data_IF_000707096211
#
_entry.id   IF_000707096211
#
_cell.length_a   1.000
_cell.length_b   1.000
_cell.length_c   1.000
_cell.angle_alpha   90.00
_cell.angle_beta   90.00
_cell.angle_gamma   90.00
#
_symmetry.space_group_name_H-M   'P 1'
#
loop_
_entity.id
_entity.type
_entity.pdbx_description
1 polymer ?
#
# COMPACT_ATOMS: atom_id res chain seq x y z
N UNK A 1 -42.10 19.49 32.07
CA UNK A 1 -41.17 19.46 31.11
C UNK A 1 -40.25 19.31 31.47
N UNK A 2 -39.65 17.63 32.24
CA UNK A 2 -39.03 16.97 32.59
C UNK A 2 -38.53 15.75 31.71
N UNK A 3 -39.56 15.32 31.05
CA UNK A 3 -39.69 13.82 30.47
C UNK A 3 -39.45 13.67 28.97
N UNK A 4 -39.35 14.68 28.30
CA UNK A 4 -39.45 14.67 26.93
C UNK A 4 -38.02 14.73 26.66
N UNK A 5 -36.44 15.29 27.13
CA UNK A 5 -35.33 15.68 27.03
C UNK A 5 -34.95 14.24 27.28
N UNK A 6 -34.96 13.39 27.83
CA UNK A 6 -34.37 12.20 27.95
C UNK A 6 -34.58 11.22 27.02
N UNK A 7 -35.83 11.36 26.26
CA UNK A 7 -35.93 9.87 25.24
C UNK A 7 -35.39 10.46 23.75
N UNK A 8 -35.00 11.65 23.21
CA UNK A 8 -34.01 11.96 22.50
C UNK A 8 -32.27 11.72 22.46
N UNK A 9 -32.28 11.90 24.09
CA UNK A 9 -30.83 12.13 24.62
C UNK A 9 -30.03 10.41 24.16
N UNK A 10 -31.11 9.40 24.95
CA UNK A 10 -30.85 8.57 24.97
C UNK A 10 -30.81 7.57 23.60
N UNK A 11 -31.85 7.95 22.55
CA UNK A 11 -31.41 7.38 21.28
C UNK A 11 -30.48 7.81 20.47
N UNK A 12 -29.86 9.02 20.46
CA UNK A 12 -28.72 9.61 20.22
C UNK A 12 -27.72 9.03 20.48
N UNK A 13 -27.64 8.44 21.81
CA UNK A 13 -26.38 7.83 22.67
C UNK A 13 -26.13 6.43 22.31
N UNK A 14 -27.29 5.52 22.34
CA UNK A 14 -27.46 4.33 21.40
C UNK A 14 -27.22 4.39 20.08
N UNK A 15 -27.60 4.75 19.20
CA UNK A 15 -27.59 5.12 18.00
C UNK A 15 -25.63 5.31 17.87
N UNK A 16 -25.14 6.25 18.56
CA UNK A 16 -23.80 6.84 18.61
C UNK A 16 -22.97 5.60 19.05
N UNK A 17 -23.42 4.89 19.95
CA UNK A 17 -23.16 3.31 20.56
C UNK A 17 -23.22 2.07 19.40
N UNK A 18 -23.70 2.21 19.06
CA UNK A 18 -23.93 1.84 17.31
C UNK A 18 -23.31 1.85 16.21
N UNK A 19 -23.34 2.93 16.57
CA UNK A 19 -22.44 3.47 14.98
C UNK A 19 -20.79 3.41 15.27
N UNK A 20 -20.35 3.61 16.57
CA UNK A 20 -19.00 3.10 16.87
C UNK A 20 -18.84 1.33 17.33
N UNK A 21 -19.81 0.90 17.82
CA UNK A 21 -19.53 -0.35 17.81
C UNK A 21 -19.20 -1.31 16.66
N UNK A 22 -20.38 -0.48 15.51
CA UNK A 22 -20.37 -1.55 14.03
C UNK A 22 -19.17 -0.67 13.45
N UNK A 23 -18.24 0.27 13.85
CA UNK A 23 -16.75 0.41 13.57
C UNK A 23 -16.17 -0.26 14.23
N UNK A 24 -16.90 -1.21 15.18
CA UNK A 24 -15.54 -2.10 15.59
C UNK A 24 -15.92 -3.65 15.29
N UNK A 25 -16.97 -3.22 14.10
CA UNK A 25 -16.99 -4.90 13.50
C UNK A 25 -16.01 -5.34 12.44
N UNK A 26 -14.98 -4.74 12.17
CA UNK A 26 -13.91 -5.00 11.77
C UNK A 26 -12.39 -5.74 12.03
N UNK A 27 -12.89 -6.33 12.97
CA UNK A 27 -11.62 -6.73 14.02
C UNK A 27 -11.51 -8.31 13.76
N UNK A 28 -10.94 -8.82 12.36
CA UNK A 28 -10.39 -9.97 12.17
C UNK A 28 -8.67 -9.26 11.94
N UNK A 29 -8.41 -10.07 12.88
CA UNK A 29 -6.86 -9.54 13.02
C UNK A 29 -6.40 -10.09 11.83
N UNK A 30 -5.80 -8.91 10.48
CA UNK A 30 -5.11 -9.57 9.33
C UNK A 30 -4.03 -9.74 9.96
N UNK A 31 -2.86 -10.63 8.50
CA UNK A 31 -1.52 -10.80 8.37
C UNK A 31 -1.29 -9.53 7.14
N UNK A 32 -0.02 -8.66 7.63
CA UNK A 32 0.36 -7.72 6.46
C UNK A 32 1.45 -8.42 5.78
N UNK A 33 1.39 -8.46 4.85
CA UNK A 33 2.60 -9.32 3.93
C UNK A 33 2.95 -7.97 2.90
N UNK A 34 3.79 -6.86 3.66
CA UNK A 34 4.24 -5.73 2.85
C UNK A 34 4.78 -5.76 1.34
N UNK A 35 4.91 -7.25 0.99
CA UNK A 35 5.46 -7.67 -0.17
C UNK A 35 7.40 -7.59 -0.25
N UNK A 36 7.74 -7.77 0.84
CA UNK A 36 9.29 -7.66 1.15
C UNK A 36 9.70 -9.10 0.49
N UNK A 37 11.36 -8.72 -0.01
CA UNK A 37 11.91 -10.26 -0.17
C UNK A 37 11.83 -11.17 0.84
N UNK A 38 11.61 -12.65 0.64
CA UNK A 38 11.40 -13.34 1.18
C UNK A 38 10.81 -13.44 2.69
N UNK A 39 9.66 -12.86 2.46
CA UNK A 39 8.36 -12.54 3.23
C UNK A 39 7.69 -14.23 2.65
N UNK A 40 6.88 -14.94 4.05
CA UNK A 40 6.19 -15.65 4.31
C UNK A 40 5.35 -16.37 5.84
N UNK A 41 4.29 -16.52 5.40
CA UNK A 41 3.56 -17.54 6.50
C UNK A 41 3.54 -18.88 6.10
N UNK A 42 3.76 -19.57 7.18
CA UNK A 42 3.53 -21.14 7.15
C UNK A 42 2.11 -21.23 8.09
N UNK A 43 0.79 -21.99 7.27
CA UNK A 43 0.26 -22.50 8.24
C UNK A 43 0.05 -24.29 8.72
N UNK A 44 -0.64 -24.87 9.16
CA UNK A 44 -0.54 -25.93 9.12
C UNK A 44 -0.96 -26.75 7.52
N UNK A 45 -0.59 -28.04 7.40
CA UNK A 45 -0.99 -28.50 6.02
C UNK A 45 -2.40 -28.73 5.97
N UNK A 46 -3.13 -28.18 4.96
CA UNK A 46 -4.14 -28.69 4.47
C UNK A 46 -4.13 -29.87 3.24
N UNK A 47 -4.88 -31.06 4.58
CA UNK A 47 -5.38 -32.13 3.37
C UNK A 47 -6.13 -31.87 2.23
N UNK A 48 -5.59 -31.64 1.19
CA UNK A 48 -6.37 -31.81 -0.03
C UNK A 48 -6.84 -33.06 -0.87
N UNK A 49 -6.48 -34.29 -0.59
CA UNK A 49 -6.49 -35.15 -1.26
C UNK A 49 -7.62 -35.60 -1.98
N UNK A 50 -9.00 -34.82 -1.39
CA UNK A 50 -10.11 -35.73 -1.69
C UNK A 50 -11.17 -34.65 -1.85
N UNK A 51 -12.36 -35.13 -1.23
CA UNK A 51 -12.92 -33.60 -0.50
C UNK A 51 -12.51 -33.21 0.34
N UNK A 52 -12.41 -31.59 0.26
CA UNK A 52 -12.16 -30.74 1.44
C UNK A 52 -11.75 -29.15 0.77
N UNK A 53 -11.99 -28.46 1.86
CA UNK A 53 -11.91 -27.04 1.37
C UNK A 53 -11.17 -26.34 2.14
N UNK A 54 -10.55 -25.12 1.44
CA UNK A 54 -9.97 -23.79 2.30
C UNK A 54 -10.38 -22.77 1.92
N UNK A 55 -10.53 -21.61 2.65
CA UNK A 55 -11.01 -20.00 2.37
C UNK A 55 -9.98 -19.08 3.15
N UNK A 56 -9.94 -17.96 3.03
CA UNK A 56 -9.54 -16.80 3.11
C UNK A 56 -10.06 -15.40 2.75
N UNK A 57 -9.67 -14.51 3.36
CA UNK A 57 -10.23 -13.23 2.92
C UNK A 57 -8.74 -12.67 2.58
N UNK A 58 -8.70 -11.50 1.56
CA UNK A 58 -7.83 -11.52 0.76
C UNK A 58 -7.97 -9.37 0.63
N UNK A 59 -7.15 -8.80 0.80
CA UNK A 59 -6.90 -7.23 0.18
C UNK A 59 -5.90 -6.57 -0.42
N UNK A 60 -5.74 -6.69 -1.52
CA UNK A 60 -4.22 -6.19 -2.11
C UNK A 60 -4.45 -5.23 -3.86
N UNK A 61 -3.69 -4.58 -3.52
CA UNK A 61 -3.77 -3.40 -4.94
C UNK A 61 -2.29 -4.10 -5.61
N UNK A 62 -1.97 -4.82 -5.42
CA UNK A 62 -0.53 -5.73 -6.60
C UNK A 62 -1.29 -6.33 -7.35
N UNK A 63 -0.43 -6.08 -8.31
CA UNK A 63 -1.26 -6.66 -9.86
C UNK A 63 -0.52 -8.13 -10.12
N UNK A 64 0.19 -8.39 -9.34
CA UNK A 64 1.02 -10.03 -9.29
C UNK A 64 1.17 -10.41 -7.85
N UNK A 65 1.84 -11.66 -7.58
CA UNK A 65 2.14 -12.34 -6.71
C UNK A 65 2.01 -13.74 -6.40
N UNK A 66 2.65 -14.17 -5.43
CA UNK A 66 2.53 -15.68 -4.88
C UNK A 66 1.46 -15.92 -3.45
N UNK A 67 0.19 -15.62 -3.81
CA UNK A 67 -0.79 -15.76 -2.58
C UNK A 67 -0.63 -17.59 -2.20
N UNK A 68 -0.84 -18.51 -2.14
CA UNK A 68 -0.29 -19.77 -1.62
C UNK A 68 0.16 -21.00 -2.65
N UNK A 69 0.88 -21.51 -1.76
CA UNK A 69 1.52 -23.04 -2.28
C UNK A 69 1.60 -23.86 -1.05
N UNK A 70 1.64 -24.92 -1.72
CA UNK A 70 1.57 -26.73 -1.21
C UNK A 70 2.09 -27.58 -1.90
N UNK A 71 2.71 -28.49 -1.31
CA UNK A 71 3.13 -29.62 -2.19
C UNK A 71 3.30 -31.08 -1.43
N UNK A 72 4.27 -31.75 -2.29
CA UNK A 72 4.76 -33.21 -1.83
C UNK A 72 5.58 -33.18 -1.84
N UNK A 73 6.35 -31.84 -0.92
CA UNK A 73 8.14 -31.62 -1.18
C UNK A 73 8.96 -32.33 -2.29
N UNK A 74 8.30 -32.11 -3.64
CA UNK A 74 8.88 -32.47 -4.96
C UNK A 74 8.78 -34.11 -5.31
N UNK A 75 7.88 -34.31 -5.31
CA UNK A 75 7.55 -35.55 -5.61
C UNK A 75 6.57 -35.04 -7.32
N UNK A 76 5.67 -35.16 -6.93
CA UNK A 76 4.50 -35.09 -8.09
C UNK A 76 3.21 -34.14 -8.30
N UNK A 77 3.03 -33.38 -6.99
CA UNK A 77 1.29 -32.78 -6.24
C UNK A 77 1.82 -31.77 -5.86
N UNK A 78 1.29 -30.74 -6.30
CA UNK A 78 1.03 -29.43 -5.97
C UNK A 78 -0.34 -28.57 -6.34
N UNK A 79 -0.25 -27.43 -5.54
CA UNK A 79 -1.71 -26.51 -5.50
C UNK A 79 -0.58 -25.41 -5.16
N UNK A 80 -0.99 -24.28 -6.35
CA UNK A 80 -0.30 -22.95 -6.51
C UNK A 80 -1.60 -22.12 -6.61
N UNK A 81 -1.57 -20.52 -5.84
CA UNK A 81 -2.15 -19.50 -6.60
C UNK A 81 -1.51 -18.30 -6.61
N UNK A 82 -1.45 -17.78 -7.53
CA UNK A 82 -1.12 -16.43 -7.99
C UNK A 82 -2.10 -15.42 -8.32
N UNK A 83 -1.92 -14.11 -7.91
CA UNK A 83 -2.28 -13.05 -8.56
C UNK A 83 -0.97 -12.62 -10.16
N UNK A 84 -2.41 -12.71 -11.13
CA UNK A 84 -1.27 -12.71 -12.32
C UNK A 84 -1.91 -11.00 -12.67
N UNK A 85 -0.90 -10.84 -13.85
CA UNK A 85 -1.37 -9.45 -14.40
C UNK A 85 -2.54 -9.04 -14.66
N UNK A 86 -3.52 -7.79 -13.89
CA UNK A 86 -4.39 -7.11 -13.71
C UNK A 86 -5.32 -8.22 -12.98
N UNK A 87 -4.74 -8.36 -12.17
CA UNK A 87 -4.88 -8.42 -10.39
C UNK A 87 -5.92 -9.84 -10.25
N UNK A 88 -5.89 -10.49 -11.78
CA UNK A 88 -7.06 -11.64 -11.13
C UNK A 88 -6.01 -13.21 -10.88
N UNK A 89 -7.11 -14.08 -9.68
CA UNK A 89 -6.24 -14.99 -9.34
C UNK A 89 -6.16 -16.40 -10.65
N UNK A 90 -5.16 -16.94 -10.86
CA UNK A 90 -5.15 -17.93 -11.10
C UNK A 90 -4.71 -19.43 -10.46
N UNK A 91 -5.47 -20.36 -10.42
CA UNK A 91 -5.12 -21.36 -9.90
C UNK A 91 -4.27 -22.58 -10.86
N UNK A 92 -3.52 -22.92 -10.11
CA UNK A 92 -2.67 -24.44 -10.73
C UNK A 92 -2.53 -25.53 -9.85
N UNK A 93 -2.93 -26.78 -10.17
CA UNK A 93 -2.24 -27.93 -9.57
C UNK A 93 -1.74 -28.80 -10.52
N UNK A 94 -0.81 -30.10 -9.55
CA UNK A 94 -0.83 -31.47 -10.22
C UNK A 94 -1.17 -32.49 -8.95
N UNK A 95 -1.66 -33.77 -9.94
CA UNK A 95 -2.14 -34.66 -9.49
C UNK A 95 -1.20 -35.71 -9.73
N UNK A 96 -0.22 -36.70 -9.29
CA UNK A 96 0.37 -37.62 -9.66
C UNK A 96 1.29 -37.36 -11.05
N UNK A 97 1.99 -36.27 -11.35
CA UNK A 97 3.12 -36.10 -11.95
C UNK A 97 2.24 -36.30 -13.70
N UNK A 98 0.97 -35.51 -13.60
CA UNK A 98 -0.30 -35.24 -14.58
C UNK A 98 0.74 -33.76 -15.06
N UNK A 99 -0.21 -33.53 -16.23
CA UNK A 99 0.31 -32.00 -16.74
C UNK A 99 -0.80 -31.45 -15.87
N UNK A 100 -0.40 -29.89 -15.62
CA UNK A 100 -0.72 -29.25 -14.62
C UNK A 100 -2.80 -28.62 -15.12
N UNK A 101 -3.25 -28.73 -14.55
CA UNK A 101 -4.75 -28.38 -14.41
C UNK A 101 -4.25 -26.07 -14.43
N UNK A 102 -4.89 -25.60 -15.23
CA UNK A 102 -4.80 -24.28 -14.60
C UNK A 102 -6.39 -23.64 -14.56
N UNK A 103 -6.46 -22.79 -13.68
CA UNK A 103 -7.97 -22.39 -13.98
C UNK A 103 -7.42 -20.61 -13.79
N UNK A 104 -8.04 -20.10 -14.54
CA UNK A 104 -8.17 -18.25 -15.04
C UNK A 104 -9.08 -18.08 -14.06
N UNK A 105 -9.57 -16.99 -13.12
CA UNK A 105 -10.84 -16.61 -12.37
C UNK A 105 -10.94 -15.10 -13.61
N UNK A 106 -12.27 -14.59 -13.79
CA UNK A 106 -12.40 -13.63 -14.61
C UNK A 106 -12.39 -12.16 -13.72
N UNK A 107 -12.95 -11.80 -12.44
CA UNK A 107 -12.98 -11.04 -11.52
C UNK A 107 -11.22 -10.61 -10.89
N UNK A 108 -11.02 -9.64 -11.04
CA UNK A 108 -10.23 -8.73 -10.80
C UNK A 108 -10.22 -8.98 -9.07
N UNK A 109 -8.98 -9.27 -8.24
CA UNK A 109 -8.95 -8.86 -6.51
C UNK A 109 -8.47 -7.57 -5.89
N UNK A 110 -7.72 -7.28 -6.82
CA UNK A 110 -6.38 -6.08 -6.43
C UNK A 110 -7.20 -4.42 -6.60
N UNK A 111 -8.44 -4.10 -6.34
CA UNK A 111 -9.65 -3.01 -5.90
C UNK A 111 -8.94 -2.15 -5.00
N UNK A 112 -8.45 -3.12 -3.81
CA UNK A 112 -8.14 -2.43 -2.31
C UNK A 112 -9.29 -2.97 -1.79
N UNK A 113 -10.00 -3.68 -1.86
CA UNK A 113 -11.03 -4.56 -0.71
C UNK A 113 -11.07 -5.45 -0.49
N UNK A 114 -11.91 -5.62 0.43
CA UNK A 114 -11.76 -7.40 1.11
C UNK A 114 -12.25 -8.37 -0.01
N UNK A 115 -11.89 -9.18 -0.95
CA UNK A 115 -12.53 -10.19 -1.39
C UNK A 115 -12.78 -11.97 -0.47
N UNK A 116 -13.48 -12.55 -0.52
CA UNK A 116 -13.66 -13.83 -0.40
C UNK A 116 -13.00 -14.98 -1.09
N UNK A 117 -11.67 -15.58 -0.95
CA UNK A 117 -11.66 -16.94 -1.88
C UNK A 117 -11.67 -18.39 -0.81
N UNK A 118 -12.44 -19.13 -1.76
CA UNK A 118 -12.21 -20.35 -1.74
C UNK A 118 -12.16 -21.55 -2.68
N UNK A 119 -11.38 -22.50 -2.27
CA UNK A 119 -10.68 -23.24 -3.17
C UNK A 119 -11.23 -24.71 -2.38
N UNK A 120 -12.15 -25.04 -3.14
CA UNK A 120 -12.80 -26.65 -2.69
C UNK A 120 -12.21 -27.99 -3.69
N UNK A 121 -12.08 -28.87 -3.28
CA UNK A 121 -11.45 -29.94 -4.05
C UNK A 121 -12.01 -31.06 -3.80
N UNK A 122 -12.39 -31.48 -5.17
CA UNK A 122 -13.36 -32.79 -5.42
C UNK A 122 -12.67 -33.78 -6.28
N UNK A 123 -11.67 -35.04 -5.36
CA UNK A 123 -10.82 -35.53 -6.04
C UNK A 123 -10.13 -34.91 -7.41
N UNK A 124 -10.34 -35.21 -8.85
CA UNK A 124 -9.56 -34.76 -9.81
C UNK A 124 -9.73 -33.03 -9.98
N UNK A 125 -11.17 -32.75 -9.58
CA UNK A 125 -12.05 -31.34 -9.74
C UNK A 125 -11.12 -30.52 -8.75
N UNK A 126 -10.92 -28.75 -9.01
CA UNK A 126 -10.62 -27.94 -7.89
C UNK A 126 -11.70 -26.95 -8.57
N UNK A 127 -12.78 -26.47 -7.77
CA UNK A 127 -13.43 -25.12 -7.73
C UNK A 127 -12.87 -24.25 -6.88
N UNK A 128 -11.93 -23.02 -7.69
CA UNK A 128 -12.26 -21.26 -6.98
C UNK A 128 -13.17 -20.65 -7.18
N UNK A 129 -13.77 -20.33 -5.74
CA UNK A 129 -14.72 -19.47 -5.94
C UNK A 129 -13.93 -18.31 -5.30
N UNK A 130 -14.28 -17.28 -6.09
CA UNK A 130 -14.42 -15.89 -5.38
C UNK A 130 -15.58 -14.64 -5.27
N UNK A 131 -15.21 -14.57 -4.04
CA UNK A 131 -16.32 -13.96 -3.51
C UNK A 131 -17.83 -14.72 -3.37
N UNK A 132 -18.94 -14.38 -3.46
CA UNK A 132 -20.47 -15.76 -3.55
C UNK A 132 -20.89 -15.25 -5.12
N UNK A 133 -19.60 -14.91 -5.87
CA UNK A 133 -20.40 -14.56 -7.33
C UNK A 133 -19.99 -15.36 -8.46
N UNK A 134 -18.57 -15.61 -8.29
CA UNK A 134 -18.22 -16.41 -9.16
C UNK A 134 -17.28 -17.63 -8.78
N UNK A 135 -17.85 -18.72 -9.32
CA UNK A 135 -17.28 -20.15 -9.29
C UNK A 135 -17.09 -20.50 -10.76
N UNK A 136 -15.63 -20.99 -10.38
CA UNK A 136 -15.06 -21.54 -11.72
C UNK A 136 -14.24 -22.72 -11.06
N UNK A 137 -14.36 -24.12 -12.35
CA UNK A 137 -14.08 -25.11 -11.76
C UNK A 137 -12.77 -25.50 -13.15
N UNK A 138 -11.95 -26.84 -12.80
CA UNK A 138 -11.09 -27.31 -13.82
C UNK A 138 -11.03 -28.65 -12.81
N UNK A 139 -10.42 -29.56 -14.32
CA UNK A 139 -10.40 -30.87 -13.73
C UNK A 139 -8.35 -31.22 -14.51
N UNK A 140 -7.98 -32.19 -13.20
CA UNK A 140 -6.33 -32.51 -13.99
C UNK A 140 -6.87 -33.93 -14.56
N UNK A 141 -6.53 -33.87 -15.56
CA UNK A 141 -6.03 -35.56 -16.66
C UNK A 141 -4.99 -36.32 -15.89
N UNK A 142 -5.38 -36.27 -14.77
CA UNK A 142 -4.52 -37.53 -14.15
C UNK A 142 -4.92 -38.64 -13.62
N UNK A 143 -3.93 -40.14 -14.01
CA UNK A 143 -4.41 -41.68 -13.27
C UNK A 143 -4.51 -41.37 -12.08
N UNK A 144 -4.14 -40.76 -11.18
CA UNK A 144 -4.41 -40.80 -9.81
C UNK A 144 -5.96 -39.46 -9.43
N UNK A 145 -6.77 -39.89 -8.53
CA UNK A 145 -7.87 -39.09 -8.32
C UNK A 145 -7.27 -38.25 -6.39
N UNK A 146 -6.55 -38.79 -5.97
CA UNK A 146 -6.27 -38.37 -5.17
C UNK A 146 -5.32 -37.48 -4.66
N UNK A 147 -4.89 -36.07 -4.25
CA UNK A 147 -4.10 -35.71 -3.75
C UNK A 147 -3.20 -36.06 -2.56
N UNK A 148 -1.93 -35.92 -3.15
CA UNK A 148 -0.75 -36.04 -1.56
C UNK A 148 -0.17 -34.76 -1.51
N UNK A 149 -0.48 -34.83 -0.18
CA UNK A 149 0.36 -33.16 0.07
C UNK A 149 1.15 -33.64 1.96
N UNK A 150 2.40 -32.95 2.03
CA UNK A 150 3.43 -33.19 2.96
C UNK A 150 3.96 -31.72 3.31
N UNK A 151 4.25 -31.09 2.28
CA UNK A 151 4.65 -29.59 2.93
C UNK A 151 3.11 -28.92 4.08
N UNK A 152 3.61 -27.88 4.74
CA UNK A 152 2.90 -27.02 4.87
C UNK A 152 2.30 -25.82 4.12
N UNK A 153 0.91 -25.47 4.73
CA UNK A 153 0.53 -24.31 3.36
C UNK A 153 1.60 -22.77 3.54
N UNK A 154 2.02 -22.50 2.19
CA UNK A 154 2.57 -21.18 2.98
C UNK A 154 2.08 -20.67 1.89
N UNK A 155 1.59 -19.53 2.92
CA UNK A 155 0.94 -17.78 2.36
C UNK A 155 1.86 -16.65 2.24
N UNK A 156 1.59 -15.99 1.14
CA UNK A 156 2.21 -14.68 0.75
C UNK A 156 3.56 -14.35 0.02
N UNK A 157 4.13 -15.76 0.54
CA UNK A 157 5.62 -15.81 -0.67
C UNK A 157 5.97 -17.30 -0.14
N UNK A 158 7.35 -17.69 -0.06
CA UNK A 158 8.27 -18.85 0.36
C UNK A 158 9.19 -18.75 1.08
N UNK A 159 9.97 -19.04 2.18
CA UNK A 159 10.88 -19.56 3.12
C UNK A 159 12.54 -19.49 1.71
N UNK A 160 13.11 -18.69 2.45
CA UNK A 160 14.23 -18.27 1.98
C UNK A 160 14.80 -19.57 1.24
N UNK A 161 14.92 -20.28 2.37
CA UNK A 161 15.52 -21.61 2.33
C UNK A 161 15.04 -22.77 1.18
N UNK A 162 13.32 -22.25 0.80
CA UNK A 162 12.93 -23.19 -0.29
C UNK A 162 13.40 -22.29 -1.39
N UNK A 163 13.82 -21.35 -2.18
CA UNK A 163 14.11 -20.46 -3.07
C UNK A 163 15.45 -21.39 -3.46
N UNK A 164 16.27 -22.04 -2.50
CA UNK A 164 17.03 -22.26 -2.78
C UNK A 164 17.01 -23.65 -3.81
N UNK A 165 18.24 -23.99 -4.34
CA UNK A 165 18.30 -24.84 -5.41
C UNK A 165 17.92 -26.56 -4.93
N UNK A 166 18.45 -26.45 -4.02
CA UNK A 166 19.02 -27.83 -3.18
C UNK A 166 18.10 -28.39 -2.62
N UNK A 167 16.53 -27.74 -2.61
CA UNK A 167 15.15 -27.96 -1.35
C UNK A 167 14.50 -28.04 -2.88
N UNK A 168 13.69 -29.64 -1.95
CA UNK A 168 12.54 -30.34 -3.82
C UNK A 168 11.77 -29.42 -3.22
N UNK A 169 10.97 -28.72 -4.39
CA UNK A 169 9.82 -27.99 -4.80
C UNK A 169 8.89 -28.80 -5.82
N UNK A 170 7.81 -29.15 -5.83
CA UNK A 170 7.66 -29.49 -7.01
C UNK A 170 6.92 -28.60 -8.17
N UNK A 171 6.76 -28.02 -7.96
CA UNK A 171 6.72 -27.03 -9.03
C UNK A 171 8.13 -25.78 -9.15
N UNK A 172 8.96 -26.15 -9.87
CA UNK A 172 10.19 -25.18 -9.58
C UNK A 172 10.06 -23.80 -10.12
N UNK A 173 9.03 -23.16 -10.72
CA UNK A 173 8.68 -22.03 -11.31
C UNK A 173 8.10 -21.04 -9.70
N UNK A 174 7.74 -21.53 -9.24
CA UNK A 174 7.29 -20.82 -7.98
C UNK A 174 8.23 -20.23 -7.10
N UNK A 175 9.67 -20.48 -7.09
CA UNK A 175 10.47 -19.52 -6.65
C UNK A 175 11.15 -18.63 -7.29
N UNK A 176 9.90 -18.36 -8.45
CA UNK A 176 10.81 -16.71 -9.38
C UNK A 176 8.71 -16.04 -9.32
N UNK A 177 8.22 -16.33 -8.40
CA UNK A 177 6.51 -15.36 -8.25
C UNK A 177 7.37 -14.55 -7.03
N UNK A 178 6.66 -13.26 -7.88
CA UNK A 178 7.20 -12.23 -6.36
C UNK A 178 5.88 -12.03 -5.66
N UNK A 179 6.74 -12.30 -4.05
CA UNK A 179 5.98 -12.02 -2.71
C UNK A 179 4.39 -11.65 -2.61
N UNK A 180 3.71 -11.74 -2.36
CA UNK A 180 2.09 -11.11 -2.36
C UNK A 180 2.20 -10.03 -1.57
N UNK A 181 1.82 -8.82 -2.09
CA UNK A 181 1.68 -7.66 -1.05
C UNK A 181 0.40 -7.69 -1.21
N UNK A 182 -0.15 -7.18 0.29
CA UNK A 182 -1.34 -7.10 1.48
C UNK A 182 -1.86 -7.59 2.32
N UNK A 183 -3.12 -7.96 2.81
CA UNK A 183 -3.24 -8.36 3.57
C UNK A 183 -4.04 -9.92 3.40
N UNK A 184 -4.15 -10.74 4.26
CA UNK A 184 -4.51 -11.90 4.44
C UNK A 184 -5.65 -12.52 5.43
N UNK A 185 -6.70 -12.80 6.12
CA UNK A 185 -7.34 -12.70 7.03
C UNK A 185 -8.35 -14.21 7.18
N UNK A 186 -8.65 -14.50 8.45
CA UNK A 186 -9.50 -15.57 8.07
C UNK A 186 -8.98 -17.17 7.36
N UNK A 187 -8.05 -17.27 7.80
CA UNK A 187 -7.55 -18.68 6.97
C UNK A 187 -8.17 -19.90 7.77
N UNK A 188 -9.17 -20.29 7.06
CA UNK A 188 -10.20 -21.43 7.67
C UNK A 188 -9.79 -23.18 6.59
N UNK A 189 -9.68 -24.32 7.25
CA UNK A 189 -9.76 -25.71 6.98
C UNK A 189 -11.20 -26.12 6.78
N UNK A 190 -11.89 -26.48 5.92
CA UNK A 190 -13.24 -27.31 6.35
C UNK A 190 -14.13 -26.45 7.51
N UNK A 191 -14.02 -24.96 7.16
CA UNK A 191 -14.82 -24.52 8.57
C UNK A 191 -13.65 -23.89 9.98
N UNK A 192 -12.55 -24.81 9.95
CA UNK A 192 -12.07 -24.50 10.97
C UNK A 192 -10.77 -23.27 10.78
N UNK A 193 -10.96 -22.57 11.84
CA UNK A 193 -9.68 -21.46 11.81
C UNK A 193 -8.55 -22.10 11.50
N UNK A 194 -7.50 -21.71 11.18
CA UNK A 194 -5.97 -22.32 10.99
C UNK A 194 -5.41 -21.01 11.24
N UNK A 195 -4.68 -21.50 12.54
CA UNK A 195 -3.72 -20.03 12.80
C UNK A 195 -2.51 -21.00 12.23
N UNK A 196 -1.51 -18.73 12.27
CA UNK A 196 -0.01 -18.83 11.62
C UNK A 196 0.77 -20.15 12.85
N UNK A 197 1.54 -21.20 12.30
CA UNK A 197 2.98 -21.75 12.59
C UNK A 197 4.04 -21.50 12.68
N UNK A 198 4.44 -20.48 11.69
CA UNK A 198 5.39 -19.71 11.76
C UNK A 198 4.97 -18.98 10.31
N UNK A 199 6.51 -17.51 10.77
CA UNK A 199 6.54 -16.69 9.30
C UNK A 199 7.40 -15.87 9.67
N UNK A 200 8.16 -15.80 8.13
CA UNK A 200 9.46 -14.60 8.30
C UNK A 200 8.86 -13.12 7.59
N UNK A 201 9.06 -11.92 8.46
CA UNK A 201 8.86 -10.38 7.69
C UNK A 201 7.99 -10.48 7.47
N UNK A 202 6.95 -11.00 8.65
CA UNK A 202 5.33 -10.30 8.16
C UNK A 202 4.73 -10.13 9.85
N UNK A 203 3.88 -9.24 10.11
CA UNK A 203 3.53 -8.47 11.13
C UNK A 203 2.39 -9.15 11.28
N UNK A 204 1.37 -9.42 12.44
CA UNK A 204 0.23 -9.78 13.33
C UNK A 204 -0.40 -8.43 13.83
N UNK A 205 -1.28 -7.57 13.30
CA UNK A 205 -2.14 -6.66 13.82
C UNK A 205 -2.51 -6.57 14.80
N UNK A 206 -1.98 -6.26 16.01
CA UNK A 206 -2.56 -5.96 17.31
C UNK A 206 -2.79 -4.35 17.28
N UNK A 207 -2.44 -3.39 16.55
CA UNK A 207 -2.57 -1.91 17.13
C UNK A 207 -3.30 -1.26 15.45
N UNK A 208 -3.59 -0.07 15.72
CA UNK A 208 -4.92 0.43 14.58
C UNK A 208 -4.03 0.99 13.37
N UNK A 209 -4.50 0.90 12.45
CA UNK A 209 -3.94 1.11 10.52
C UNK A 209 -3.19 2.10 10.46
N UNK A 210 -1.81 2.00 10.90
CA UNK A 210 -1.02 3.08 10.39
C UNK A 210 -0.14 2.86 8.86
N UNK A 211 -1.07 2.89 8.13
CA UNK A 211 -0.21 3.29 6.67
C UNK A 211 1.05 2.33 6.09
N UNK A 212 0.46 1.10 5.80
CA UNK A 212 1.63 0.19 5.07
C UNK A 212 1.07 -0.35 3.75
N UNK A 213 -0.03 -0.20 3.36
CA UNK A 213 -0.60 -0.76 1.94
C UNK A 213 -1.38 0.59 1.29
N UNK A 214 -1.13 1.64 1.40
CA UNK A 214 -1.43 2.92 0.12
C UNK A 214 -1.26 2.37 -1.35
N UNK A 215 -1.98 2.80 -2.13
CA UNK A 215 -1.88 2.48 -3.32
C UNK A 215 -0.57 3.82 -3.27
N UNK A 216 0.55 3.52 -4.68
CA UNK A 216 2.00 4.08 -4.87
C UNK A 216 1.37 5.31 -4.20
N UNK A 217 -0.27 6.03 -5.18
CA UNK A 217 -0.30 7.90 -5.28
C UNK A 217 -0.92 8.02 -3.81
N UNK A 218 -1.17 6.96 -3.12
CA UNK A 218 -1.80 7.21 -1.27
C UNK A 218 -0.66 7.09 -0.66
N UNK A 219 -0.05 8.99 -0.34
CA UNK A 219 1.42 8.60 0.72
C UNK A 219 0.69 10.25 1.68
N UNK A 220 0.20 9.70 2.93
CA UNK A 220 -0.26 10.86 3.78
C UNK A 220 -1.54 11.32 3.88
N UNK A 221 -1.80 11.41 5.12
CA UNK A 221 -3.10 12.07 5.79
C UNK A 221 -2.50 13.36 5.59
N UNK A 222 -3.36 14.32 5.39
CA UNK A 222 -3.49 15.78 5.13
C UNK A 222 -2.82 16.47 5.99
N UNK A 223 -1.34 16.87 5.27
CA UNK A 223 -0.52 17.60 5.98
C UNK A 223 1.24 17.46 5.55
N UNK A 224 1.39 16.74 5.04
CA UNK A 224 2.69 16.44 4.10
C UNK A 224 2.43 15.67 2.80
N UNK A 225 2.97 16.60 1.80
CA UNK A 225 2.97 16.20 0.91
C UNK A 225 2.87 14.83 0.20
N UNK A 226 1.83 15.11 -0.51
CA UNK A 226 1.47 13.28 -1.75
C UNK A 226 2.69 13.31 -2.68
N UNK A 227 2.78 11.52 -3.04
CA UNK A 227 3.99 11.55 -4.22
C UNK A 227 4.22 12.46 -4.72
N UNK A 228 3.24 12.88 -5.58
CA UNK A 228 3.16 14.17 -6.79
C UNK A 228 2.83 15.54 -6.03
N UNK A 229 3.81 16.53 -5.70
CA UNK A 229 4.42 17.50 -5.38
C UNK A 229 3.35 18.85 -6.20
N UNK A 230 2.99 19.83 -5.82
CA UNK A 230 2.57 21.00 -6.78
C UNK A 230 1.39 21.08 -7.53
N UNK A 231 0.39 20.32 -7.01
CA UNK A 231 -0.62 19.55 -7.96
C UNK A 231 -0.16 18.59 -8.78
N UNK A 232 0.35 17.91 -8.78
CA UNK A 232 0.68 17.40 -10.23
C UNK A 232 0.12 15.63 -9.84
N UNK A 233 -0.88 15.69 -10.66
CA UNK A 233 -1.81 14.04 -11.11
C UNK A 233 -0.86 12.74 -11.13
N UNK A 234 -1.19 11.87 -9.97
CA UNK A 234 -0.50 10.94 -10.23
C UNK A 234 -1.64 9.62 -10.57
N UNK A 235 -0.46 8.73 -11.53
CA UNK A 235 -0.74 7.69 -11.68
C UNK A 235 0.15 6.35 -11.71
N UNK A 236 -0.22 4.82 -11.26
CA UNK A 236 0.00 4.07 -11.26
C UNK A 236 0.64 3.06 -12.27
N UNK A 237 1.82 3.27 -12.92
CA UNK A 237 2.14 2.37 -13.91
C UNK A 237 3.28 1.18 -13.66
N UNK A 238 2.82 -0.17 -13.73
CA UNK A 238 3.84 -1.35 -13.38
C UNK A 238 3.91 -1.21 -11.84
N UNK A 239 3.20 -0.82 -11.07
CA UNK A 239 2.87 -1.20 -9.34
C UNK A 239 3.92 0.61 -9.03
N UNK A 240 4.43 1.49 -9.99
CA UNK A 240 5.07 2.31 -9.44
C UNK A 240 4.22 3.60 -9.60
N UNK A 241 4.50 4.88 -8.67
CA UNK A 241 3.92 6.22 -8.76
C UNK A 241 4.59 7.01 -10.39
N UNK A 242 3.81 7.46 -10.99
CA UNK A 242 3.74 8.38 -11.89
C UNK A 242 3.17 9.75 -12.39
N UNK A 243 3.91 10.58 -11.94
CA UNK A 243 3.36 12.21 -12.01
C UNK A 243 3.29 12.59 -13.11
N UNK A 244 2.48 13.17 -13.79
CA UNK A 244 1.92 14.33 -14.82
C UNK A 244 2.20 15.76 -14.09
N UNK A 245 3.25 16.25 -14.52
CA UNK A 245 3.39 17.80 -14.23
C UNK A 245 3.08 18.67 -14.74
N UNK A 246 2.84 18.51 -16.00
CA UNK A 246 2.79 18.92 -17.43
C UNK A 246 1.55 20.43 -16.84
N UNK A 247 0.89 20.52 -16.27
CA UNK A 247 -0.06 21.95 -15.46
C UNK A 247 0.53 22.40 -14.82
N UNK A 248 1.83 22.19 -14.52
CA UNK A 248 1.52 22.67 -12.79
C UNK A 248 2.99 23.41 -12.73
N UNK A 249 3.43 24.01 -14.21
CA UNK A 249 4.49 24.60 -13.93
C UNK A 249 6.15 24.17 -13.41
N UNK A 250 5.98 22.75 -12.75
CA UNK A 250 7.27 22.10 -11.93
C UNK A 250 7.44 21.16 -12.96
N UNK A 251 8.17 20.36 -12.81
CA UNK A 251 9.02 19.42 -13.50
C UNK A 251 9.48 18.30 -12.23
N UNK A 252 10.52 16.96 -13.04
CA UNK A 252 10.96 16.12 -11.77
C UNK A 252 10.08 15.06 -12.22
N UNK A 253 10.60 14.23 -10.96
CA UNK A 253 9.89 12.98 -11.38
C UNK A 253 8.24 12.96 -10.13
N UNK A 254 8.49 13.78 -9.36
CA UNK A 254 7.58 14.17 -8.42
C UNK A 254 6.86 15.37 -8.12
N UNK A 255 7.15 16.40 -9.20
CA UNK A 255 6.77 17.43 -9.40
C UNK A 255 7.44 18.51 -8.84
N UNK A 256 8.84 18.25 -7.94
CA UNK A 256 9.30 19.31 -7.01
C UNK A 256 10.26 20.58 -8.22
N UNK A 257 10.16 20.27 -8.45
CA UNK A 257 11.49 21.31 -9.32
C UNK A 257 10.98 21.98 -10.42
N UNK A 258 11.49 23.54 -10.60
CA UNK A 258 10.68 23.89 -11.48
C UNK A 258 11.11 24.21 -12.40
N UNK A 259 9.91 24.50 -13.49
CA UNK A 259 10.21 24.65 -14.63
C UNK A 259 10.46 25.88 -15.30
N UNK A 260 11.98 26.20 -15.48
CA UNK A 260 12.41 27.48 -15.85
C UNK A 260 11.97 28.01 -17.54
N UNK A 261 11.01 27.23 -18.31
CA UNK A 261 10.80 27.50 -19.44
C UNK A 261 9.18 28.21 -19.91
N UNK A 262 8.39 28.81 -18.56
CA UNK A 262 7.22 29.25 -18.78
C UNK A 262 7.10 31.08 -18.59
N UNK A 263 7.68 30.74 -20.10
CA UNK A 263 7.28 32.49 -20.08
C UNK A 263 5.71 32.86 -19.45
N UNK A 264 5.27 33.43 -18.56
CA UNK A 264 3.72 34.39 -18.98
C UNK A 264 2.93 33.86 -17.98
N UNK A 265 2.48 33.94 -16.72
CA UNK A 265 1.39 34.07 -16.70
C UNK A 265 1.25 33.95 -14.81
N UNK A 266 2.31 34.97 -13.86
CA UNK A 266 2.26 35.02 -12.68
C UNK A 266 1.04 36.55 -12.06
N UNK A 267 -0.05 36.29 -11.72
CA UNK A 267 -0.70 37.05 -11.27
C UNK A 267 0.12 38.02 -9.92
N UNK A 268 0.37 39.38 -9.87
CA UNK A 268 0.99 39.98 -8.50
C UNK A 268 1.13 39.64 -7.51
N UNK A 269 1.89 38.98 -6.58
CA UNK A 269 1.98 40.00 -5.13
C UNK A 269 3.13 41.05 -5.05
N UNK A 270 2.51 41.83 -4.47
CA UNK A 270 3.53 43.30 -4.63
C UNK A 270 3.80 43.12 -3.06
N UNK A 271 5.04 42.63 -3.27
CA UNK A 271 5.95 43.08 -1.88
C UNK A 271 6.39 43.95 -1.38
N UNK A 272 6.17 45.03 -0.30
CA UNK A 272 7.50 45.96 -0.30
C UNK A 272 8.66 45.47 0.85
N UNK A 273 9.42 46.48 -0.36
CA UNK A 273 10.74 45.95 0.68
C UNK A 273 11.33 47.30 0.99
N UNK A 274 11.76 47.16 2.29
CA UNK A 274 12.28 48.15 3.35
C UNK A 274 13.70 47.93 3.34
N UNK A 275 14.71 48.68 2.82
CA UNK A 275 16.02 48.74 3.00
C UNK A 275 16.57 49.60 3.99
N UNK A 276 17.42 49.15 4.65
CA UNK A 276 18.18 50.03 5.48
C UNK A 276 19.63 50.32 5.38
N UNK A 277 20.15 51.15 5.25
CA UNK A 277 21.43 51.67 5.02
C UNK A 277 22.17 52.22 5.87
N UNK A 278 23.41 52.26 5.96
CA UNK A 278 24.28 52.83 7.05
C UNK A 278 25.51 53.54 7.04
N UNK A 279 25.48 54.70 7.47
CA UNK A 279 26.70 55.00 6.77
C UNK A 279 27.86 55.88 8.07
N UNK A 280 28.94 55.55 8.36
CA UNK A 280 30.16 56.09 9.33
C UNK A 280 30.39 57.47 8.75
N UNK A 281 30.11 58.38 9.29
CA UNK A 281 30.66 59.59 8.34
C UNK A 281 31.82 60.19 9.78
N UNK A 282 33.16 60.60 9.23
CA UNK A 282 34.12 61.41 10.22
C UNK A 282 33.86 62.76 9.56
N UNK A 283 33.71 63.58 10.27
CA UNK A 283 33.80 65.05 10.24
C UNK A 283 34.73 65.49 10.82
N UNK A 284 35.34 66.04 10.83
CA UNK A 284 36.86 66.77 10.99
C UNK A 284 36.91 68.32 11.25
N UNK A 285 36.99 68.52 11.92
CA UNK A 285 36.63 70.08 12.60
C UNK A 285 38.23 70.53 12.55
N UNK A 286 38.57 70.78 12.18
CA UNK A 286 40.36 71.71 13.05
C UNK A 286 41.19 70.30 13.64
N UNK A 287 41.58 70.27 14.55
CA UNK A 287 42.79 69.23 14.98
C UNK A 287 42.11 67.97 15.44
N UNK A 288 40.96 67.79 15.89
CA UNK A 288 39.82 66.90 16.43
C UNK A 288 39.02 66.41 15.11
N UNK A 289 38.42 64.87 15.16
CA UNK A 289 37.84 64.10 14.49
C UNK A 289 36.52 63.35 14.94
N UNK A 290 35.42 63.95 14.98
CA UNK A 290 34.45 62.98 15.70
C UNK A 290 33.71 61.87 14.30
N UNK A 291 33.53 60.98 14.65
CA UNK A 291 32.60 60.06 14.17
C UNK A 291 30.97 60.22 14.18
N UNK A 292 30.07 60.20 13.00
CA UNK A 292 28.67 60.26 12.77
C UNK A 292 28.37 59.20 12.37
N UNK A 293 27.06 58.47 13.05
CA UNK A 293 26.48 57.39 12.03
C UNK A 293 25.06 58.01 11.41
N UNK A 294 25.24 58.36 10.14
CA UNK A 294 23.99 58.53 9.03
C UNK A 294 22.96 56.98 8.87
N UNK A 295 21.86 57.29 9.26
CA UNK A 295 20.97 55.60 8.55
C UNK A 295 20.01 56.39 8.27
N UNK A 296 19.41 55.48 7.47
CA UNK A 296 19.08 55.93 6.06
C UNK A 296 17.92 54.63 5.48
N UNK A 297 16.93 54.94 5.62
CA UNK A 297 15.52 53.66 5.68
C UNK A 297 14.96 54.44 4.17
N UNK A 298 14.81 53.13 3.41
CA UNK A 298 14.43 53.42 1.82
C UNK A 298 13.35 52.49 1.54
N UNK A 299 12.00 53.04 0.91
CA UNK A 299 11.05 51.64 0.62
C UNK A 299 10.98 51.77 -1.09
N UNK A 300 11.02 50.40 -1.57
CA UNK A 300 11.17 50.62 -3.25
C UNK A 300 9.57 49.99 -3.48
N UNK A 301 8.76 50.82 -3.43
CA UNK A 301 7.20 50.75 -4.11
C UNK A 301 7.46 51.43 -5.14
N UNK A 302 6.66 51.05 -6.59
CA UNK A 302 6.57 51.73 -7.70
C UNK A 302 6.56 53.46 -7.80
N UNK A 303 6.73 53.94 -7.03
CA UNK A 303 6.17 55.61 -6.95
C UNK A 303 7.50 55.71 -5.55
N UNK A 304 8.87 56.49 -5.98
CA UNK A 304 9.87 56.07 -5.28
C UNK A 304 9.73 57.89 -4.32
N UNK A 305 9.17 57.49 -3.41
CA UNK A 305 9.02 58.42 -2.52
C UNK A 305 10.22 58.26 -1.09
N UNK A 306 11.03 58.77 -0.89
CA UNK A 306 12.20 58.95 0.40
C UNK A 306 11.52 59.77 1.37
N UNK A 307 11.35 59.03 2.96
CA UNK A 307 11.35 59.80 3.59
C UNK A 307 12.32 59.99 5.24
N UNK A 308 12.30 61.00 5.70
CA UNK A 308 13.10 61.67 6.93
C UNK A 308 14.68 60.86 7.10
N UNK A 309 15.76 62.03 7.58
CA UNK A 309 16.82 61.30 7.62
C UNK A 309 17.06 61.81 9.51
N UNK A 310 17.50 60.86 10.05
CA UNK A 310 17.95 61.21 11.16
C UNK A 310 19.47 61.18 11.73
N UNK A 311 20.23 62.03 12.19
CA UNK A 311 21.88 61.91 12.45
C UNK A 311 21.70 61.39 13.87
N UNK A 312 22.55 60.97 14.53
CA UNK A 312 23.16 60.56 15.52
C UNK A 312 24.79 60.72 15.91
N UNK A 313 24.83 61.20 17.17
CA UNK A 313 26.14 61.49 17.39
C UNK A 313 26.56 60.10 18.40
N UNK A 314 27.92 59.70 18.11
CA UNK A 314 28.29 58.68 19.16
C UNK A 314 29.04 59.20 20.05
#
# INVERSE_FOLDING_TARGET
MGTALLQRGGCFLLCLSLLLLGCWAELGSGLEFPGAEGQWTRFPKWNACCESEMSFQLKTRSARGLVLYFDDEGFCDFLELILTRGGRLQLSFSIFCAEPATLLADTPVNDGAWHSVRIRRQFRNTTLYIDQVEAKWVEVKSKRRDMTVFSGLFVGGLPPELRAAALKLTLASVREREPFKGWIRDVRVNSSQALPVDSGEVKLDDEPPSSGGGSPCEAGEEGEGGVCLNGGVCSVVDDQAVCDCSRTGFRGKDCSQEDNNVEGKSKGKDEIILGVEIFKMVQKQGKYSTAKILVILWSLTKSRNIFVCSLYDL
#
